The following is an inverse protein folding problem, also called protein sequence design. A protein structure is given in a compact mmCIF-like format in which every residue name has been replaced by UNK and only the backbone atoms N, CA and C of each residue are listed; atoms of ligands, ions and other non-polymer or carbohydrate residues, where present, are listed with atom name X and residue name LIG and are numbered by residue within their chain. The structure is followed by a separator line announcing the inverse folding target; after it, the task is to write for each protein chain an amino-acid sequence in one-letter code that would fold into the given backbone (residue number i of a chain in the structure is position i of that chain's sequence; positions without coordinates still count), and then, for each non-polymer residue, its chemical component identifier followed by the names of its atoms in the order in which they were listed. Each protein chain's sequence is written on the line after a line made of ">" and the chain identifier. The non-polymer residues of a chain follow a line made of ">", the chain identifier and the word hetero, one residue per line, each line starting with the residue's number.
data_IF_292407686572
#
_entry.id   IF_292407686572
#
_cell.length_a   1.000
_cell.length_b   1.000
_cell.length_c   1.000
_cell.angle_alpha   90.00
_cell.angle_beta   90.00
_cell.angle_gamma   90.00
#
_symmetry.space_group_name_H-M   'P 1'
#
loop_
_entity.id
_entity.type
_entity.pdbx_description
1 polymer ?
#
# COMPACT_ATOMS: atom_id res chain seq x y z
N UNK A 1 5.19 -1.00 -7.04
CA UNK A 1 4.23 -0.17 -5.88
C UNK A 1 4.98 1.57 -7.10
N UNK A 2 4.01 1.89 -7.59
CA UNK A 2 3.92 3.35 -7.88
C UNK A 2 3.00 4.49 -6.99
N UNK A 3 3.51 5.65 -7.16
CA UNK A 3 3.01 6.97 -6.54
C UNK A 3 2.84 7.88 -7.01
N UNK A 4 1.43 8.35 -7.53
CA UNK A 4 1.18 9.42 -8.38
C UNK A 4 0.34 10.91 -7.49
N UNK A 5 1.33 11.66 -7.27
CA UNK A 5 1.20 12.91 -6.50
C UNK A 5 0.08 13.93 -7.09
N UNK A 6 -0.91 14.16 -6.73
CA UNK A 6 -1.71 15.26 -6.78
C UNK A 6 -1.51 16.47 -5.86
N UNK A 7 -2.25 17.65 -6.37
CA UNK A 7 -1.84 18.72 -4.91
C UNK A 7 -2.78 17.94 -3.55
N UNK A 8 -3.41 17.92 -3.68
CA UNK A 8 -4.36 17.57 -2.19
C UNK A 8 -4.51 15.88 -1.75
N UNK A 9 -4.10 14.98 -3.21
CA UNK A 9 -3.79 13.54 -2.78
C UNK A 9 -3.13 12.90 -3.28
N UNK A 10 -2.25 12.12 -2.92
CA UNK A 10 -1.37 10.62 -3.10
C UNK A 10 -2.28 9.60 -3.44
N UNK A 11 -2.00 9.31 -4.40
CA UNK A 11 -2.28 7.94 -5.10
C UNK A 11 -1.20 6.53 -5.17
N UNK A 12 -1.26 5.49 -4.19
CA UNK A 12 -0.53 4.41 -4.18
C UNK A 12 -1.11 3.17 -5.29
N UNK A 13 -0.28 2.88 -6.06
CA UNK A 13 -0.87 1.93 -6.82
C UNK A 13 0.04 1.12 -6.60
N UNK A 14 -0.54 -0.63 -6.03
CA UNK A 14 -0.04 -1.80 -5.41
C UNK A 14 0.03 -2.58 -7.12
N UNK A 15 1.55 -2.84 -7.99
CA UNK A 15 1.19 -4.06 -8.78
C UNK A 15 0.20 -4.90 -8.91
N UNK A 16 0.41 -6.04 -7.22
CA UNK A 16 -0.31 -6.97 -6.87
C UNK A 16 -2.14 -6.36 -6.99
N UNK A 17 -2.44 -7.08 -8.00
CA UNK A 17 -4.30 -6.94 -8.00
C UNK A 17 -4.39 -5.58 -8.95
N UNK A 18 -3.55 -4.86 -9.02
CA UNK A 18 -3.55 -3.20 -9.69
C UNK A 18 -4.77 -2.71 -8.28
N UNK A 19 -4.37 -2.80 -7.18
CA UNK A 19 -4.69 -1.76 -6.09
C UNK A 19 -4.45 -0.84 -5.86
N UNK A 20 -5.50 0.06 -5.50
CA UNK A 20 -5.55 1.66 -5.32
C UNK A 20 -6.08 1.98 -4.02
N UNK A 21 -4.86 2.78 -3.03
CA UNK A 21 -5.02 3.42 -2.10
C UNK A 21 -4.91 4.87 -2.23
N UNK A 22 -5.61 5.59 -2.00
CA UNK A 22 -5.69 6.84 -2.18
C UNK A 22 -5.24 7.27 -0.34
N UNK A 23 -4.31 8.64 -0.44
CA UNK A 23 -4.14 9.60 1.20
C UNK A 23 -3.97 10.72 0.68
N UNK A 24 -5.08 11.36 1.45
CA UNK A 24 -5.81 12.69 1.45
C UNK A 24 -4.62 13.25 1.93
N UNK A 25 -3.87 14.60 1.40
CA UNK A 25 -2.55 15.25 2.35
C UNK A 25 -3.05 16.45 3.48
N UNK A 26 -2.62 16.81 4.54
CA UNK A 26 -2.69 17.52 4.90
C UNK A 26 -4.32 17.31 5.58
N UNK A 27 -4.82 16.88 5.32
CA UNK A 27 -6.39 16.85 6.18
C UNK A 27 -6.82 16.49 7.66
N UNK A 28 -7.77 16.18 7.93
CA UNK A 28 -8.16 14.96 9.17
C UNK A 28 -8.84 13.99 8.47
N UNK A 29 -8.57 12.79 10.05
CA UNK A 29 -9.49 11.86 9.51
C UNK A 29 -11.18 12.40 10.42
N UNK A 30 -11.89 11.91 9.41
CA UNK A 30 -13.59 12.06 9.34
C UNK A 30 -13.65 11.21 10.73
N UNK A 31 -14.72 12.11 11.69
CA UNK A 31 -15.05 11.39 12.89
C UNK A 31 -15.68 9.89 12.53
N UNK A 32 -17.06 9.82 12.01
CA UNK A 32 -17.08 8.71 11.93
C UNK A 32 -17.11 8.11 10.14
N UNK A 33 -15.48 7.62 9.96
CA UNK A 33 -15.10 7.38 8.91
C UNK A 33 -15.74 5.83 8.40
N UNK A 34 -16.39 6.12 6.87
CA UNK A 34 -16.88 4.59 6.81
C UNK A 34 -15.74 3.62 6.74
N UNK A 35 -15.69 2.57 7.05
CA UNK A 35 -14.92 1.18 6.55
C UNK A 35 -14.69 1.32 5.67
N UNK A 36 -13.21 0.94 4.95
CA UNK A 36 -13.14 0.21 3.89
C UNK A 36 -11.78 -0.93 3.84
N UNK A 37 -11.26 -1.53 2.56
CA UNK A 37 -10.46 -2.50 2.93
C UNK A 37 -9.13 -1.58 3.06
N UNK A 38 -8.38 -0.63 2.53
CA UNK A 38 -7.53 0.58 2.57
C UNK A 38 -7.56 1.70 3.70
N UNK A 39 -9.13 1.52 4.42
CA UNK A 39 -9.56 2.68 5.29
C UNK A 39 -9.44 4.14 4.61
N UNK A 40 -9.04 4.86 5.66
CA UNK A 40 -8.62 5.95 5.34
C UNK A 40 -7.64 6.68 5.98
N UNK A 41 -6.64 6.99 4.97
CA UNK A 41 -5.81 7.65 5.06
C UNK A 41 -5.41 9.29 4.83
N UNK A 42 -4.51 9.43 5.54
CA UNK A 42 -3.90 11.15 5.62
C UNK A 42 -2.65 11.02 5.78
N UNK A 43 -2.14 11.85 4.80
CA UNK A 43 -0.59 11.84 4.17
C UNK A 43 -0.38 13.14 4.84
N UNK A 44 1.05 13.58 5.38
CA UNK A 44 1.87 15.12 5.78
C UNK A 44 3.43 14.46 5.70
N UNK A 45 3.57 15.60 5.04
CA UNK A 45 5.41 15.75 4.90
C UNK A 45 6.28 16.11 6.26
N UNK A 46 6.90 15.62 7.07
CA UNK A 46 8.18 16.16 7.73
C UNK A 46 9.32 15.77 7.41
N UNK A 47 9.42 17.48 6.72
CA UNK A 47 11.25 17.04 5.90
C UNK A 47 10.68 16.66 4.60
N UNK A 48 11.81 15.41 4.69
CA UNK A 48 11.67 14.54 3.57
C UNK A 48 11.01 13.50 3.53
N UNK A 49 9.85 13.06 4.95
CA UNK A 49 9.91 11.80 5.27
C UNK A 49 8.14 12.21 4.98
N UNK A 50 7.10 11.46 4.20
CA UNK A 50 6.19 11.09 3.99
C UNK A 50 5.34 10.39 5.09
N UNK A 51 4.62 11.23 5.93
CA UNK A 51 4.09 10.18 7.03
C UNK A 51 2.98 10.10 6.47
N UNK A 52 2.47 8.68 6.75
CA UNK A 52 0.92 8.49 6.58
C UNK A 52 0.54 7.57 7.75
N UNK A 53 -1.24 8.09 8.30
CA UNK A 53 -1.93 7.98 9.64
C UNK A 53 -2.92 7.09 8.55
N UNK A 54 -3.31 6.04 8.99
CA UNK A 54 -4.56 5.30 8.29
C UNK A 54 -5.40 4.64 9.57
N UNK A 55 -6.68 5.14 9.45
CA UNK A 55 -7.43 4.12 10.35
C UNK A 55 -8.84 3.29 9.63
N UNK A 56 -9.67 2.94 10.30
CA UNK A 56 -10.65 2.16 9.75
C UNK A 56 -10.92 1.52 8.76
N UNK A 57 -10.05 0.85 8.78
CA UNK A 57 -9.84 -0.30 7.50
C UNK A 57 -11.42 -1.78 8.21
N UNK A 58 -11.51 -2.73 7.36
CA UNK A 58 -12.61 -3.57 7.97
C UNK A 58 -11.33 -4.51 8.34
N UNK A 59 -12.20 -5.10 9.28
CA UNK A 59 -11.48 -6.30 10.01
C UNK A 59 -11.46 -7.48 9.20
N UNK A 60 -11.71 -8.00 8.44
CA UNK A 60 -11.74 -9.03 7.96
C UNK A 60 -10.13 -9.44 7.03
N UNK A 61 -9.47 -8.33 7.31
CA UNK A 61 -8.05 -8.23 6.32
C UNK A 61 -7.36 -8.48 7.67
N UNK A 62 -5.73 -8.78 6.99
CA UNK A 62 -5.18 -9.19 7.60
C UNK A 62 -3.61 -7.98 8.15
N UNK A 63 -3.38 -7.85 9.15
CA UNK A 63 -1.63 -6.64 9.25
C UNK A 63 -0.42 -7.12 8.60
N UNK A 64 -0.37 -8.32 8.28
CA UNK A 64 0.95 -8.58 7.40
C UNK A 64 0.81 -9.99 6.80
N UNK A 65 1.37 -10.13 5.99
CA UNK A 65 1.70 -11.83 4.93
C UNK A 65 1.97 -12.96 5.92
N UNK A 66 1.38 -13.01 7.09
CA UNK A 66 1.76 -13.98 8.02
C UNK A 66 0.19 -14.19 8.99
N UNK A 67 -1.01 -13.61 8.19
CA UNK A 67 -2.27 -13.87 8.97
C UNK A 67 -2.19 -13.25 10.05
N UNK A 68 -1.91 -12.25 10.67
CA UNK A 68 -2.00 -11.37 11.71
C UNK A 68 -3.08 -10.97 11.65
N UNK A 69 -4.27 -11.36 12.58
CA UNK A 69 -5.53 -10.97 12.96
C UNK A 69 -5.41 -9.50 13.30
N UNK A 70 -6.24 -8.74 12.76
CA UNK A 70 -6.74 -7.25 13.79
C UNK A 70 -8.24 -7.31 13.90
N UNK A 71 -8.57 -5.89 14.58
CA UNK A 71 -9.53 -5.25 15.15
C UNK A 71 -9.98 -4.33 14.50
N UNK A 72 -11.12 -3.72 14.46
CA UNK A 72 -11.65 -2.38 13.84
C UNK A 72 -11.09 -1.12 14.56
N UNK A 73 -10.07 -1.46 15.58
CA UNK A 73 -9.32 -0.15 16.28
C UNK A 73 -8.12 -0.16 15.62
N UNK A 74 -7.74 -1.01 14.56
CA UNK A 74 -6.85 -1.11 13.91
C UNK A 74 -6.00 1.02 13.30
N UNK A 75 -5.10 1.02 13.76
CA UNK A 75 -4.22 2.25 13.63
C UNK A 75 -3.21 2.14 13.20
N UNK A 76 -2.56 2.47 11.74
CA UNK A 76 -1.51 2.10 11.63
C UNK A 76 -0.68 3.26 11.06
N UNK A 77 0.53 4.00 11.34
CA UNK A 77 1.32 5.07 11.12
C UNK A 77 2.69 4.45 10.33
N UNK A 78 2.99 4.83 8.90
CA UNK A 78 3.57 4.84 8.41
C UNK A 78 4.74 5.79 7.79
N UNK A 79 5.83 5.98 7.71
CA UNK A 79 6.62 6.85 7.52
C UNK A 79 7.92 6.32 6.48
N UNK A 80 7.88 7.09 4.78
CA UNK A 80 7.97 6.51 3.85
C UNK A 80 9.25 7.69 3.35
N UNK A 81 10.23 7.14 3.83
CA UNK A 81 11.67 7.88 2.96
C UNK A 81 12.75 7.08 1.60
N UNK A 82 12.82 7.91 1.22
CA UNK A 82 13.79 7.23 -0.11
C UNK A 82 15.35 7.78 1.04
N UNK A 83 15.83 6.77 0.71
CA UNK A 83 17.65 6.17 1.03
C UNK A 83 18.25 6.79 0.26
N UNK A 84 19.36 7.33 0.41
CA UNK A 84 21.11 7.66 -0.45
C UNK A 84 20.79 6.67 -1.92
N UNK A 85 20.65 5.62 -1.71
CA UNK A 85 20.84 4.37 -2.44
C UNK A 85 19.46 4.46 -3.46
N UNK A 86 18.65 5.25 -3.59
CA UNK A 86 16.82 4.97 -4.17
C UNK A 86 16.18 4.11 -3.53
N UNK A 87 16.83 3.64 -2.23
CA UNK A 87 15.77 2.27 -1.61
C UNK A 87 14.66 3.77 -0.81
N UNK A 88 13.20 2.73 -1.33
CA UNK A 88 12.04 3.55 -0.15
C UNK A 88 12.23 2.46 0.88
N UNK A 89 12.77 3.12 2.21
CA UNK A 89 12.03 2.84 3.17
C UNK A 89 10.52 3.05 4.13
N UNK A 90 10.00 1.92 4.34
CA UNK A 90 8.97 2.11 5.49
C UNK A 90 8.98 1.53 6.71
N UNK A 91 9.07 2.81 7.79
CA UNK A 91 8.83 2.07 8.84
C UNK A 91 7.04 2.39 9.34
N UNK A 92 6.62 1.05 10.28
CA UNK A 92 5.48 1.25 9.88
C UNK A 92 5.19 1.19 11.61
N UNK A 93 4.37 1.84 12.16
CA UNK A 93 3.33 1.45 14.07
C UNK A 93 2.38 1.13 13.91
N UNK A 94 1.86 -0.33 13.94
CA UNK A 94 0.68 -0.66 14.11
C UNK A 94 0.02 -0.83 15.76
N UNK A 95 -1.19 -0.03 15.94
CA UNK A 95 -1.84 -0.23 17.55
C UNK A 95 -3.19 -0.79 16.68
N UNK A 96 -3.34 -1.86 17.58
CA UNK A 96 -4.70 -2.48 18.15
C UNK A 96 -5.27 -3.09 19.54
N UNK A 97 -5.56 -2.10 20.13
CA UNK A 97 -6.03 -2.84 21.42
C UNK A 97 -6.86 -3.73 21.96
N UNK A 98 -7.64 -4.18 20.60
CA UNK A 98 -8.37 -5.43 20.55
C UNK A 98 -7.23 -6.37 20.61
N UNK A 99 -6.51 -6.34 18.98
CA UNK A 99 -5.31 -7.85 19.25
C UNK A 99 -4.39 -7.45 19.64
N UNK A 100 -3.30 -6.64 20.07
CA UNK A 100 -2.22 -6.38 20.61
C UNK A 100 -2.13 -5.98 21.86
N UNK A 101 -1.25 -6.58 23.45
CA UNK A 101 -1.01 -5.97 24.20
C UNK A 101 -0.34 -3.90 24.47
N UNK A 102 0.49 -3.93 22.97
CA UNK A 102 1.79 -3.00 23.21
C UNK A 102 1.29 -2.54 21.48
N UNK A 103 1.67 -1.51 20.97
CA UNK A 103 2.46 -1.00 19.83
C UNK A 103 3.81 -2.07 19.34
N UNK A 104 3.54 -2.19 18.04
CA UNK A 104 4.69 -3.20 17.41
C UNK A 104 4.98 -2.26 16.03
N UNK A 105 6.53 -2.47 15.79
CA UNK A 105 7.36 -1.60 14.77
C UNK A 105 7.73 -2.60 13.77
N UNK A 106 7.59 -2.88 12.59
CA UNK A 106 8.30 -3.24 11.61
C UNK A 106 8.77 -2.05 10.44
N UNK A 107 9.91 -2.76 9.52
CA UNK A 107 10.22 -1.98 8.64
C UNK A 107 9.89 -2.49 7.08
N UNK A 108 9.87 -2.04 6.14
CA UNK A 108 9.54 -2.77 4.69
C UNK A 108 10.99 -1.67 4.18
N UNK A 109 11.59 -2.02 2.81
CA UNK A 109 12.01 -1.71 1.77
C UNK A 109 12.09 -2.30 0.47
N UNK A 110 11.87 -1.06 -0.16
CA UNK A 110 11.49 -1.58 -2.21
C UNK A 110 12.70 -0.74 -3.01
N UNK A 111 12.99 -1.70 -3.44
CA UNK A 111 13.94 -1.20 -4.42
C UNK A 111 13.21 -0.57 -5.67
N UNK A 112 14.20 0.43 -6.26
CA UNK A 112 13.67 0.98 -7.67
C UNK A 112 13.36 -0.04 -8.58
N UNK A 113 12.68 -0.02 -9.26
CA UNK A 113 12.32 -1.01 -10.61
C UNK A 113 12.00 0.10 -11.78
N UNK A 114 12.71 -0.27 -12.38
CA UNK A 114 12.69 0.70 -14.40
C UNK A 114 12.22 -0.39 -14.86
N UNK A 115 11.25 -1.28 -14.91
CA UNK A 115 10.11 -1.58 -15.79
C UNK A 115 9.04 -1.14 -15.83
N UNK A 116 8.03 -1.09 -17.00
CA UNK A 116 7.08 -0.81 -17.43
C UNK A 116 5.82 -0.99 -15.95
N UNK A 117 5.40 -0.67 -15.49
CA UNK A 117 4.31 -1.26 -14.43
C UNK A 117 3.22 -2.23 -14.99
N UNK A 118 3.63 -3.42 -14.93
CA UNK A 118 2.45 -4.45 -15.73
C UNK A 118 1.74 -4.90 -14.91
N UNK A 119 0.56 -5.20 -16.00
CA UNK A 119 -0.69 -5.77 -14.94
C UNK A 119 -0.17 -7.21 -14.42
N UNK A 120 -0.78 -7.17 -13.15
CA UNK A 120 -0.24 -8.34 -12.90
C UNK A 120 -2.16 -8.66 -11.55
N UNK A 121 -2.67 -9.83 -11.93
CA UNK A 121 -3.82 -9.98 -11.04
C UNK A 121 -3.32 -11.38 -10.73
N UNK A 122 -3.49 -11.90 -9.68
CA UNK A 122 -3.83 -13.25 -8.73
C UNK A 122 -4.77 -13.83 -9.02
N UNK A 123 -5.59 -13.23 -9.28
CA UNK A 123 -6.67 -14.79 -9.59
C UNK A 123 -6.58 -15.23 -11.14
N UNK A 124 -5.88 -14.67 -12.12
CA UNK A 124 -5.85 -14.82 -13.16
C UNK A 124 -4.37 -16.35 -13.31
N UNK A 125 -4.11 -15.88 -12.30
CA UNK A 125 -3.27 -17.45 -11.87
C UNK A 125 -2.40 -17.48 -13.16
N UNK A 126 -1.92 -16.16 -13.68
CA UNK A 126 -0.75 -15.96 -15.09
C UNK A 126 0.47 -16.51 -14.46
N UNK A 127 1.20 -17.02 -13.52
CA UNK A 127 2.41 -17.87 -12.78
C UNK A 127 2.86 -19.14 -13.90
N UNK A 128 3.53 -18.96 -14.64
CA UNK A 128 3.65 -20.69 -15.58
C UNK A 128 4.81 -21.06 -14.15
N UNK A 129 4.26 -22.22 -13.82
CA UNK A 129 5.33 -22.72 -12.28
C UNK A 129 5.94 -23.71 -12.75
N UNK A 130 6.10 -23.83 -14.59
CA UNK A 130 7.37 -24.32 -14.96
C UNK A 130 8.65 -23.95 -15.39
N UNK A 131 8.71 -22.22 -14.87
CA UNK A 131 9.81 -21.11 -15.33
C UNK A 131 9.68 -19.89 -14.45
N UNK A 132 8.61 -20.56 -13.51
CA UNK A 132 8.26 -18.79 -12.61
C UNK A 132 8.20 -17.57 -13.59
N UNK A 133 7.76 -17.70 -15.01
CA UNK A 133 7.47 -16.47 -15.65
C UNK A 133 6.26 -16.20 -15.56
N UNK A 134 5.84 -15.02 -15.64
CA UNK A 134 4.11 -14.60 -15.92
C UNK A 134 3.89 -14.97 -16.77
N UNK A 135 2.54 -15.38 -17.78
CA UNK A 135 2.42 -15.43 -18.84
C UNK A 135 2.02 -13.90 -19.53
N UNK A 136 3.06 -13.67 -20.81
CA UNK A 136 2.52 -12.26 -21.19
C UNK A 136 1.42 -11.46 -21.43
N UNK A 137 1.19 -10.53 -20.86
CA UNK A 137 0.39 -9.92 -21.34
C UNK A 137 -0.55 -9.95 -22.75
N UNK A 138 -1.73 -9.85 -22.91
CA UNK A 138 -2.19 -10.02 -24.32
C UNK A 138 -1.51 -9.12 -25.10
N UNK A 139 -0.73 -8.68 -26.52
CA UNK A 139 -0.46 -6.91 -26.80
C UNK A 139 -1.02 -7.04 -28.35
N UNK A 140 -1.81 -6.25 -28.38
CA UNK A 140 -2.22 -6.69 -29.81
C UNK A 140 -1.11 -5.95 -30.67
N UNK A 141 -0.58 -5.75 -31.75
CA UNK A 141 0.25 -5.47 -32.88
C UNK A 141 -0.22 -4.62 -33.45
N UNK A 142 -1.49 -4.19 -33.37
CA UNK A 142 -2.54 -2.86 -34.37
C UNK A 142 -3.53 -2.39 -33.05
N UNK A 143 -3.22 -0.71 -32.83
CA UNK A 143 -3.83 -0.34 -32.33
C UNK A 143 -5.56 -0.36 -32.47
N UNK A 144 -6.84 -0.78 -32.14
CA UNK A 144 -8.16 -1.01 -32.08
C UNK A 144 -8.74 0.10 -32.07
N UNK A 145 -8.14 1.50 -32.33
CA UNK A 145 -8.39 2.71 -32.17
C UNK A 145 -7.93 3.56 -33.13
#
# INVERSE_FOLDING_TARGET
>A
MQFLQGPDQLTILYENNQQIRRVYMNQKHPDNGKRSWYGHSIGHYEGDTLVIDTIGQVDVTEVDRFGTLHTDALHVVERYRILEDGILEVIFTVEDQGAFTMPWRGVATYIPQNISFPEYICAENNRDTTDDQSFDVPHDLTPDF
#
